data_IF_125442769516
#
_entry.id   IF_125442769516
#
_cell.length_a   1.000
_cell.length_b   1.000
_cell.length_c   1.000
_cell.angle_alpha   90.00
_cell.angle_beta   90.00
_cell.angle_gamma   90.00
#
_symmetry.space_group_name_H-M   'P 1'
#
loop_
_entity.id
_entity.type
_entity.pdbx_description
1 polymer ?
#
# COMPACT_ATOMS: atom_id res chain seq x y z
N UNK A 1 -16.93 33.28 36.66
CA UNK A 1 -17.14 32.59 36.19
C UNK A 1 -16.06 31.51 35.47
N UNK A 2 -15.09 31.23 35.80
CA UNK A 2 -13.99 30.37 35.50
C UNK A 2 -14.85 29.17 35.29
N UNK A 3 -15.84 28.26 36.34
CA UNK A 3 -16.63 27.00 36.25
C UNK A 3 -17.23 26.70 34.99
N UNK A 4 -18.16 27.82 34.28
CA UNK A 4 -18.41 27.32 32.84
C UNK A 4 -17.68 27.24 31.91
N UNK A 5 -16.56 27.96 31.86
CA UNK A 5 -15.46 28.24 31.03
C UNK A 5 -14.72 26.01 31.14
N UNK A 6 -14.45 25.95 32.22
CA UNK A 6 -14.01 24.79 32.33
C UNK A 6 -14.85 23.52 31.89
N UNK A 7 -15.85 23.17 32.31
CA UNK A 7 -16.77 22.59 32.13
C UNK A 7 -17.03 22.27 30.32
N UNK A 8 -17.13 23.55 29.22
CA UNK A 8 -16.56 23.66 28.01
C UNK A 8 -15.97 22.91 26.94
N UNK A 9 -15.16 23.26 28.13
CA UNK A 9 -13.51 23.19 27.14
C UNK A 9 -13.03 21.71 27.81
N UNK A 10 -14.16 20.75 29.29
CA UNK A 10 -13.94 19.43 29.11
C UNK A 10 -14.12 18.43 28.00
N UNK A 11 -15.82 19.11 27.61
CA UNK A 11 -16.71 18.33 26.84
C UNK A 11 -15.92 18.73 24.97
N UNK A 12 -15.51 19.63 25.02
CA UNK A 12 -14.58 19.45 23.40
C UNK A 12 -13.63 18.69 23.27
N UNK A 13 -12.44 18.14 25.01
CA UNK A 13 -11.76 17.79 25.09
C UNK A 13 -11.94 16.31 24.78
N UNK A 14 -12.80 16.33 25.37
CA UNK A 14 -13.43 14.54 25.48
C UNK A 14 -14.15 14.30 23.98
N UNK A 15 -14.74 15.00 23.60
CA UNK A 15 -15.25 15.34 21.98
C UNK A 15 -14.29 14.90 21.00
N UNK A 16 -13.06 15.79 21.29
CA UNK A 16 -12.37 15.68 20.38
C UNK A 16 -10.99 14.36 20.62
N UNK A 17 -10.63 14.04 21.71
CA UNK A 17 -10.31 13.26 21.90
C UNK A 17 -10.55 11.16 21.46
N UNK A 18 -11.95 11.27 21.92
CA UNK A 18 -12.65 10.17 21.70
C UNK A 18 -13.08 10.28 19.83
N UNK A 19 -13.22 11.03 18.95
CA UNK A 19 -13.18 11.04 17.62
C UNK A 19 -11.54 11.36 17.34
N UNK A 20 -10.94 11.55 17.79
CA UNK A 20 -9.36 11.30 17.44
C UNK A 20 -8.92 9.48 17.65
N UNK A 21 -9.41 8.92 18.61
CA UNK A 21 -8.80 7.36 19.01
C UNK A 21 -10.11 6.90 17.84
N UNK A 22 -11.04 7.14 17.53
CA UNK A 22 -11.71 6.57 16.77
C UNK A 22 -11.51 7.05 15.32
N UNK A 23 -11.36 7.87 14.96
CA UNK A 23 -10.65 8.23 12.92
C UNK A 23 -9.93 7.97 13.11
N UNK A 24 -8.50 7.92 14.21
CA UNK A 24 -7.13 7.39 14.16
C UNK A 24 -6.93 5.49 14.09
N UNK A 25 -8.22 5.22 15.17
CA UNK A 25 -8.06 3.66 14.71
C UNK A 25 -8.57 3.19 12.93
N UNK A 26 -9.37 3.54 12.88
CA UNK A 26 -10.03 3.67 11.62
C UNK A 26 -8.96 3.71 10.39
N UNK A 27 -8.28 4.96 10.58
CA UNK A 27 -6.77 5.36 9.81
C UNK A 27 -5.75 4.49 9.47
N UNK A 28 -5.52 3.75 11.24
CA UNK A 28 -4.37 2.66 10.94
C UNK A 28 -4.78 1.21 10.70
N UNK A 29 -6.06 1.31 10.55
CA UNK A 29 -6.59 -0.21 10.23
C UNK A 29 -6.41 -0.01 8.56
N UNK A 30 -7.37 0.77 7.91
CA UNK A 30 -7.16 0.81 6.38
C UNK A 30 -5.36 1.12 6.19
N UNK A 31 -4.49 1.44 6.94
CA UNK A 31 -3.42 1.33 5.86
C UNK A 31 -2.38 0.28 6.52
N UNK A 32 -2.71 -0.20 7.39
CA UNK A 32 -2.35 -1.66 8.05
C UNK A 32 -2.66 -2.37 7.25
N UNK A 33 -4.07 -2.57 7.07
CA UNK A 33 -5.00 -3.89 5.67
C UNK A 33 -4.30 -3.14 4.44
N UNK A 34 -3.50 -2.36 3.52
CA UNK A 34 -2.90 -1.92 2.56
C UNK A 34 -1.87 -2.61 2.53
N UNK A 35 -1.13 -2.34 3.31
CA UNK A 35 0.74 -3.15 3.24
C UNK A 35 0.32 -4.45 3.36
N UNK A 36 -0.52 -5.13 4.53
CA UNK A 36 -0.96 -6.23 4.54
C UNK A 36 -0.91 -7.31 3.19
N UNK A 37 -2.07 -6.70 2.64
CA UNK A 37 -2.47 -6.72 1.38
C UNK A 37 -1.77 -7.01 0.37
N UNK A 38 -0.77 -6.04 0.03
CA UNK A 38 -0.03 -5.60 -1.08
C UNK A 38 1.11 -6.72 -0.75
N UNK A 39 1.77 -7.12 0.18
CA UNK A 39 3.07 -8.08 0.95
C UNK A 39 2.44 -9.22 0.51
N UNK A 40 1.39 -9.68 1.24
CA UNK A 40 0.61 -11.42 0.81
C UNK A 40 0.06 -11.56 -0.14
N UNK A 41 -0.51 -10.61 -1.09
CA UNK A 41 -1.07 -11.14 -2.27
C UNK A 41 -0.47 -11.17 -3.42
N UNK A 42 -0.03 -9.85 -3.70
CA UNK A 42 1.77 -9.59 -4.77
C UNK A 42 2.53 -10.77 -4.49
N UNK A 43 2.67 -11.20 -3.23
CA UNK A 43 4.35 -11.96 -3.32
C UNK A 43 3.78 -13.37 -3.73
N UNK A 44 2.73 -13.76 -3.53
CA UNK A 44 2.15 -15.17 -3.72
C UNK A 44 1.72 -15.47 -5.50
N UNK A 45 0.82 -14.14 -5.69
CA UNK A 45 0.56 -14.57 -7.22
C UNK A 45 1.74 -14.04 -8.16
N UNK A 46 2.89 -13.13 -7.77
CA UNK A 46 3.37 -13.15 -8.81
C UNK A 46 4.91 -14.69 -8.31
N UNK A 47 4.83 -15.33 -7.35
CA UNK A 47 5.72 -16.48 -6.94
C UNK A 47 4.37 -17.65 -7.65
N UNK A 48 3.62 -17.22 -8.23
CA UNK A 48 2.56 -18.66 -8.80
C UNK A 48 2.48 -18.38 -10.16
N UNK A 49 3.09 -17.21 -10.67
CA UNK A 49 2.95 -16.96 -11.73
C UNK A 49 4.55 -17.35 -12.59
N UNK A 50 5.19 -16.99 -11.95
CA UNK A 50 6.83 -17.59 -12.31
C UNK A 50 6.85 -19.37 -12.24
N UNK A 51 6.42 -19.53 -10.79
CA UNK A 51 6.10 -20.99 -11.34
C UNK A 51 5.38 -21.36 -12.34
N UNK A 52 4.37 -21.28 -12.52
CA UNK A 52 3.30 -21.52 -13.68
C UNK A 52 4.28 -21.17 -15.14
N UNK A 53 5.02 -20.79 -15.32
CA UNK A 53 5.86 -19.97 -16.34
C UNK A 53 7.16 -21.48 -16.29
N UNK A 54 7.54 -21.40 -15.33
CA UNK A 54 8.38 -22.67 -15.22
C UNK A 54 8.27 -23.42 -15.25
N UNK A 55 7.05 -24.62 -15.23
CA UNK A 55 6.21 -25.75 -15.35
C UNK A 55 6.06 -25.92 -17.20
N UNK A 56 6.25 -24.76 -17.76
CA UNK A 56 5.46 -24.84 -19.28
C UNK A 56 6.25 -26.05 -19.69
N UNK A 57 5.77 -26.52 -20.91
CA UNK A 57 6.34 -28.03 -20.80
C UNK A 57 7.29 -27.12 -22.33
N UNK A 58 7.38 -26.18 -22.90
CA UNK A 58 8.34 -25.66 -23.92
C UNK A 58 8.87 -24.19 -23.28
N UNK A 59 10.07 -24.62 -23.69
CA UNK A 59 10.68 -22.89 -23.44
C UNK A 59 10.03 -22.17 -24.74
N UNK A 60 9.94 -22.70 -26.40
CA UNK A 60 9.27 -21.47 -27.08
C UNK A 60 7.74 -21.34 -26.63
N UNK A 61 6.93 -21.47 -25.65
CA UNK A 61 6.15 -20.89 -25.22
C UNK A 61 5.92 -19.78 -24.18
N UNK A 62 7.05 -19.52 -23.64
CA UNK A 62 7.63 -18.89 -22.96
C UNK A 62 7.43 -17.26 -23.41
N UNK A 63 6.72 -16.02 -22.94
CA UNK A 63 6.35 -14.63 -23.49
C UNK A 63 7.28 -14.05 -22.62
N UNK A 64 8.22 -13.02 -22.94
CA UNK A 64 8.65 -11.72 -21.97
C UNK A 64 8.03 -10.97 -21.98
N UNK A 65 6.43 -10.97 -22.11
CA UNK A 65 5.24 -10.86 -21.29
C UNK A 65 4.40 -11.19 -21.46
N UNK A 66 4.34 -12.08 -20.41
CA UNK A 66 3.03 -13.12 -20.05
C UNK A 66 1.72 -12.48 -19.71
N UNK A 67 2.03 -11.21 -19.19
CA UNK A 67 0.92 -10.46 -19.01
C UNK A 67 0.72 -9.07 -19.32
N UNK A 68 0.53 -8.21 -19.83
CA UNK A 68 0.45 -6.81 -20.43
C UNK A 68 1.60 -5.80 -19.37
N UNK A 69 1.36 -6.21 -17.84
CA UNK A 69 1.97 -5.68 -17.03
C UNK A 69 3.24 -6.09 -16.16
N UNK A 70 3.50 -7.60 -17.10
CA UNK A 70 4.76 -8.45 -16.50
C UNK A 70 5.65 -8.67 -17.38
N UNK A 71 6.90 -8.32 -16.86
CA UNK A 71 8.39 -8.46 -17.83
C UNK A 71 9.17 -10.14 -17.37
N UNK A 72 9.09 -10.60 -17.77
CA UNK A 72 10.04 -11.79 -17.57
C UNK A 72 11.32 -12.07 -18.33
N UNK A 73 12.42 -12.28 -17.39
CA UNK A 73 14.07 -12.31 -17.57
C UNK A 73 14.48 -13.70 -17.02
N UNK A 74 15.92 -14.20 -17.78
CA UNK A 74 16.33 -15.25 -17.27
C UNK A 74 17.86 -14.79 -17.38
N UNK A 75 18.53 -16.11 -16.68
CA UNK A 75 20.31 -15.41 -16.97
C UNK A 75 20.56 -16.95 -17.67
N UNK A 76 21.36 -16.14 -18.93
CA UNK A 76 21.07 -16.97 -20.14
C UNK A 76 20.36 -16.55 -21.36
N UNK A 77 19.48 -15.84 -21.07
CA UNK A 77 18.28 -15.62 -22.04
C UNK A 77 19.30 -14.74 -23.31
N UNK A 78 18.38 -14.73 -24.00
CA UNK A 78 18.92 -13.27 -25.44
C UNK A 78 17.86 -12.51 -25.63
N UNK A 79 18.28 -11.49 -26.45
CA UNK A 79 17.20 -10.67 -27.20
C UNK A 79 16.75 -9.96 -25.76
N UNK A 80 15.36 -9.95 -25.95
CA UNK A 80 14.29 -9.20 -24.66
C UNK A 80 14.48 -10.22 -23.09
N UNK A 81 14.70 -11.78 -23.53
CA UNK A 81 14.68 -12.09 -22.18
C UNK A 81 15.69 -12.48 -21.79
N UNK A 82 17.07 -11.39 -22.25
CA UNK A 82 18.41 -10.99 -21.12
C UNK A 82 18.52 -10.42 -19.80
N UNK A 83 18.65 -11.38 -18.56
CA UNK A 83 18.82 -10.50 -17.46
C UNK A 83 19.60 -9.17 -17.59
N UNK A 84 18.88 -8.28 -17.27
CA UNK A 84 19.35 -6.96 -16.84
C UNK A 84 20.07 -6.98 -15.85
N UNK A 85 21.53 -5.82 -15.65
CA UNK A 85 22.10 -6.18 -14.99
C UNK A 85 22.10 -5.64 -13.57
N UNK A 86 20.98 -4.69 -13.31
CA UNK A 86 20.25 -4.24 -12.48
C UNK A 86 19.23 -5.57 -11.54
N UNK A 87 19.16 -6.27 -12.10
CA UNK A 87 18.54 -7.53 -11.49
C UNK A 87 19.35 -8.76 -10.95
N UNK A 88 20.38 -8.46 -11.30
CA UNK A 88 21.15 -9.86 -10.84
C UNK A 88 21.97 -9.88 -9.40
N UNK A 89 21.64 -8.53 -9.16
CA UNK A 89 21.97 -8.64 -7.62
C UNK A 89 21.04 -9.08 -6.73
N UNK A 90 19.40 -9.03 -7.12
CA UNK A 90 18.96 -9.53 -6.17
C UNK A 90 19.03 -11.01 -5.87
N UNK A 91 18.73 -11.12 -4.20
CA UNK A 91 18.05 -12.58 -3.70
C UNK A 91 17.09 -13.32 -4.23
N UNK A 92 16.99 -14.60 -4.50
CA UNK A 92 16.13 -15.18 -4.56
C UNK A 92 15.12 -14.74 -3.42
N UNK A 93 13.84 -14.97 -4.07
CA UNK A 93 12.53 -14.44 -3.24
C UNK A 93 11.66 -12.89 -3.86
N UNK A 94 10.60 -12.75 -2.91
CA UNK A 94 9.99 -11.13 -3.50
C UNK A 94 10.89 -10.13 -2.90
N UNK A 95 11.35 -8.91 -3.79
CA UNK A 95 11.97 -7.96 -4.42
C UNK A 95 10.66 -6.52 -4.45
N UNK A 96 11.34 -5.45 -4.22
CA UNK A 96 10.71 -4.04 -4.72
C UNK A 96 11.86 -3.23 -5.12
N UNK A 97 11.76 -3.14 -6.94
CA UNK A 97 12.91 -2.59 -7.59
C UNK A 97 12.08 -1.20 -8.64
N UNK A 98 13.14 -0.30 -7.58
CA UNK A 98 12.69 0.97 -8.88
C UNK A 98 13.35 1.30 -9.89
N UNK A 99 12.75 1.45 -11.09
CA UNK A 99 13.75 1.88 -12.24
C UNK A 99 13.26 2.65 -13.19
N UNK A 100 13.72 4.04 -12.72
CA UNK A 100 13.73 5.57 -13.24
C UNK A 100 12.75 6.02 -12.57
N UNK A 101 11.68 5.58 -12.90
CA UNK A 101 10.10 6.21 -12.58
C UNK A 101 9.08 5.37 -12.23
N UNK A 102 9.41 4.03 -12.66
CA UNK A 102 8.06 2.86 -12.08
C UNK A 102 9.03 2.53 -11.12
N UNK A 103 7.49 1.50 -10.73
CA UNK A 103 8.25 0.55 -9.39
C UNK A 103 7.30 -0.93 -9.91
N UNK A 104 8.64 -1.51 -9.74
CA UNK A 104 8.21 -2.98 -10.25
C UNK A 104 8.48 -3.86 -8.69
N UNK A 105 7.30 -4.84 -8.42
CA UNK A 105 7.54 -6.04 -7.66
C UNK A 105 8.41 -7.52 -8.49
N UNK A 106 9.29 -7.67 -7.90
CA UNK A 106 10.32 -8.78 -8.44
C UNK A 106 10.01 -9.83 -7.81
N UNK A 107 9.84 -10.89 -8.61
CA UNK A 107 9.95 -12.57 -7.92
C UNK A 107 11.44 -13.11 -8.36
N UNK A 108 12.11 -13.50 -7.76
CA UNK A 108 13.32 -13.99 -8.12
C UNK A 108 13.08 -15.57 -7.85
N UNK A 109 13.64 -16.39 -9.04
CA UNK A 109 14.13 -17.88 -8.29
C UNK A 109 14.92 -18.33 -9.13
N UNK A 110 15.89 -19.57 -8.53
CA UNK A 110 16.77 -20.37 -8.69
C UNK A 110 16.62 -21.23 -9.43
N UNK A 111 16.47 -21.56 -10.41
CA UNK A 111 16.61 -23.23 -10.83
C UNK A 111 17.94 -23.95 -11.37
N UNK A 112 17.77 -25.15 -10.83
CA UNK A 112 19.62 -25.82 -11.60
C UNK A 112 20.74 -24.42 -11.88
N UNK A 113 20.83 -23.74 -10.77
CA UNK A 113 22.09 -22.55 -10.93
C UNK A 113 21.37 -21.26 -12.16
N UNK A 114 20.31 -21.15 -12.71
CA UNK A 114 19.90 -21.11 -13.92
C UNK A 114 18.93 -19.40 -12.62
N UNK A 115 19.02 -18.66 -12.91
CA UNK A 115 18.15 -17.21 -12.08
C UNK A 115 16.68 -17.35 -13.13
N UNK A 116 15.67 -16.76 -12.23
CA UNK A 116 14.70 -16.52 -13.64
C UNK A 116 14.32 -15.80 -12.51
N UNK A 117 13.76 -14.21 -13.77
CA UNK A 117 12.91 -13.19 -12.56
C UNK A 117 11.71 -12.41 -13.65
N UNK A 118 10.71 -12.56 -12.65
CA UNK A 118 9.34 -12.28 -13.31
C UNK A 118 9.24 -10.93 -12.46
N UNK A 119 9.01 -9.47 -13.11
CA UNK A 119 8.68 -8.29 -12.86
C UNK A 119 7.40 -8.07 -12.54
N UNK A 120 6.96 -7.31 -12.51
CA UNK A 120 5.31 -6.59 -12.31
C UNK A 120 5.32 -5.16 -12.19
N UNK A 121 5.05 -4.09 -13.21
CA UNK A 121 4.74 -2.72 -12.66
C UNK A 121 3.68 -2.94 -11.90
N UNK A 122 3.66 -1.93 -10.87
CA UNK A 122 2.89 -1.41 -9.43
C UNK A 122 2.59 -0.25 -9.92
N UNK A 123 2.97 0.59 -10.79
CA UNK A 123 3.21 2.34 -10.52
C UNK A 123 1.15 2.82 -10.55
N UNK A 124 0.72 1.89 -11.24
CA UNK A 124 -0.74 2.29 -11.25
C UNK A 124 -1.52 1.98 -9.73
N UNK A 125 -0.72 1.14 -9.41
CA UNK A 125 -1.20 0.69 -7.50
C UNK A 125 -0.64 1.66 -6.74
N UNK A 126 0.27 2.06 -7.07
CA UNK A 126 1.40 3.09 -6.08
C UNK A 126 0.34 4.44 -6.24
N UNK A 127 0.27 4.84 -7.21
CA UNK A 127 -1.07 6.09 -7.28
C UNK A 127 -2.00 5.72 -6.88
N UNK A 128 -3.06 4.82 -6.88
CA UNK A 128 -4.27 4.39 -6.42
C UNK A 128 -3.94 4.05 -4.61
N UNK A 129 -3.17 4.05 -3.92
CA UNK A 129 -2.70 3.98 -2.99
C UNK A 129 -2.38 5.64 -1.92
N UNK A 130 -1.41 6.20 -2.65
CA UNK A 130 -1.39 7.51 -2.82
C UNK A 130 -3.38 8.11 -2.58
N UNK A 131 -3.82 7.79 -3.72
CA UNK A 131 -4.83 9.01 -3.53
C UNK A 131 -5.71 8.22 -2.53
N UNK A 132 -6.06 6.88 -2.28
CA UNK A 132 -6.23 6.30 -0.89
C UNK A 132 -5.71 7.03 0.61
N UNK A 133 -4.40 7.53 0.71
CA UNK A 133 -3.50 7.59 1.92
C UNK A 133 -4.17 9.12 1.94
N UNK A 134 -3.92 10.29 1.26
CA UNK A 134 -4.65 11.65 1.13
C UNK A 134 -6.32 11.00 1.48
N UNK A 135 -7.01 10.61 1.43
CA UNK A 135 -8.01 10.16 1.38
C UNK A 135 -8.78 10.25 2.98
N UNK A 136 -7.68 9.15 3.68
CA UNK A 136 -7.61 8.48 4.61
C UNK A 136 -7.26 10.18 5.84
N UNK A 137 -6.32 11.10 5.43
CA UNK A 137 -5.74 11.83 6.01
C UNK A 137 -7.07 13.05 6.13
N UNK A 138 -7.38 13.62 4.34
CA UNK A 138 -8.63 14.57 4.96
C UNK A 138 -9.51 14.02 5.74
N UNK A 139 -9.89 13.19 5.33
CA UNK A 139 -10.84 12.28 6.19
C UNK A 139 -10.76 11.93 7.91
N UNK A 140 -9.57 11.78 8.29
CA UNK A 140 -9.34 12.48 9.32
C UNK A 140 -9.48 13.99 10.21
N UNK A 141 -8.77 14.68 9.60
CA UNK A 141 -8.60 15.69 9.92
C UNK A 141 -9.61 16.72 9.99
N UNK A 142 -11.32 16.04 8.93
CA UNK A 142 -12.25 16.49 8.86
C UNK A 142 -13.33 15.69 9.84
N UNK A 143 -12.84 14.75 10.27
CA UNK A 143 -13.38 14.28 11.69
C UNK A 143 -13.31 14.85 12.76
N UNK A 144 -11.96 15.55 12.77
CA UNK A 144 -11.09 15.87 14.42
C UNK A 144 -12.15 17.52 14.30
N UNK A 145 -11.80 18.23 12.79
CA UNK A 145 -12.61 19.70 12.96
C UNK A 145 -13.82 19.30 13.19
N UNK A 146 -14.92 18.32 12.91
CA UNK A 146 -16.28 18.18 13.28
C UNK A 146 -16.34 17.81 14.71
N UNK A 147 -15.52 16.98 15.38
CA UNK A 147 -15.92 16.94 16.22
C UNK A 147 -15.34 18.31 17.61
N UNK A 148 -14.42 18.57 17.34
CA UNK A 148 -14.47 20.33 17.81
C UNK A 148 -15.42 21.08 18.12
N UNK A 149 -16.20 21.30 16.61
CA UNK A 149 -17.39 21.93 16.12
C UNK A 149 -18.25 21.47 16.93
N UNK A 150 -18.71 20.37 17.08
CA UNK A 150 -19.78 19.71 17.71
C UNK A 150 -19.75 19.74 18.86
N UNK A 151 -18.61 19.56 19.54
CA UNK A 151 -18.27 19.81 21.20
C UNK A 151 -18.44 21.33 21.64
N UNK A 152 -17.98 22.10 20.50
CA UNK A 152 -18.38 23.92 20.39
C UNK A 152 -19.37 24.12 20.45
N UNK A 153 -20.12 23.33 19.55
CA UNK A 153 -21.79 23.73 19.68
C UNK A 153 -22.43 23.11 20.77
N UNK A 154 -22.33 22.00 21.52
CA UNK A 154 -22.61 21.48 22.53
C UNK A 154 -22.68 22.12 23.93
N UNK A 155 -21.19 22.76 23.63
CA UNK A 155 -20.71 23.32 24.86
C UNK A 155 -21.54 24.56 24.82
N UNK A 156 -21.47 25.56 24.12
CA UNK A 156 -22.69 26.52 23.74
C UNK A 156 -24.04 26.78 24.23
N UNK A 157 -24.45 25.72 23.99
CA UNK A 157 -26.17 25.03 23.90
C UNK A 157 -26.57 24.78 25.48
N UNK A 158 -25.52 23.76 25.90
CA UNK A 158 -25.89 23.74 27.45
C UNK A 158 -25.39 24.71 28.57
N UNK A 159 -24.47 26.00 27.73
CA UNK A 159 -24.75 27.33 28.54
C UNK A 159 -25.76 28.33 28.35
N UNK A 160 -26.52 28.12 27.52
CA UNK A 160 -27.61 28.77 27.05
C UNK A 160 -28.72 29.06 28.43
N UNK A 161 -28.93 30.01 28.95
CA UNK A 161 -29.90 30.05 30.07
C UNK A 161 -31.23 30.07 29.46
N UNK A 162 -31.83 28.53 30.25
CA UNK A 162 -33.34 28.28 30.32
C UNK A 162 -34.04 29.56 31.07
#
# INVERSE_FOLDING_TARGET
MEFKQSLAQRIIIAFALMSALVAGAFAFGIVATVHLVEERLISSVLGGDLQRLLLMDSVSEWSHRPRPDQLFYYSGGRDDFALPSDLRHLNPGFHEVFREHLSYHAMVEVVDGRRYVLLQDQSDFEERERVLFAVVVVGFVLSLALAVFLGWVLARRVMAPV
#
